data_IF_185939789912
#
_entry.id   IF_185939789912
#
_cell.length_a   1.000
_cell.length_b   1.000
_cell.length_c   1.000
_cell.angle_alpha   90.00
_cell.angle_beta   90.00
_cell.angle_gamma   90.00
#
_symmetry.space_group_name_H-M   'P 1'
#
loop_
_entity.id
_entity.type
_entity.pdbx_description
1 polymer ?
#
# COMPACT_ATOMS: atom_id res chain seq x y z
N UNK A 1 0.84 20.93 12.25
CA UNK A 1 1.40 19.44 11.01
C UNK A 1 1.82 19.75 10.15
N UNK A 2 2.93 19.01 9.47
CA UNK A 2 3.62 19.03 8.36
C UNK A 2 2.28 18.11 7.50
N UNK A 3 2.01 18.46 6.02
CA UNK A 3 1.15 17.76 5.38
C UNK A 3 2.03 16.99 5.04
N UNK A 4 1.56 15.65 4.93
CA UNK A 4 2.72 14.58 4.05
C UNK A 4 2.53 14.94 2.51
N UNK A 5 3.17 14.60 1.86
CA UNK A 5 3.00 14.94 0.27
C UNK A 5 2.56 13.45 -0.08
N UNK A 6 1.84 13.64 -1.17
CA UNK A 6 1.42 12.26 -1.69
C UNK A 6 2.87 11.04 -2.29
N UNK A 7 3.88 12.00 -2.47
CA UNK A 7 5.27 10.89 -2.71
C UNK A 7 5.15 10.39 -1.52
N UNK A 8 5.22 10.75 -0.43
CA UNK A 8 5.66 10.39 1.18
C UNK A 8 4.53 8.95 1.41
N UNK A 9 3.63 9.26 1.02
CA UNK A 9 2.19 8.81 1.48
C UNK A 9 2.86 7.32 0.59
N UNK A 10 2.90 7.72 -0.76
CA UNK A 10 2.98 6.37 -1.55
C UNK A 10 4.67 5.42 -1.21
N UNK A 11 5.63 6.35 -0.80
CA UNK A 11 6.63 5.69 -0.31
C UNK A 11 6.00 4.99 0.90
N UNK A 12 5.86 5.13 1.37
CA UNK A 12 5.64 4.57 2.96
C UNK A 12 4.55 3.16 2.68
N UNK A 13 3.70 3.37 2.17
CA UNK A 13 3.15 2.21 1.56
C UNK A 13 4.00 1.37 0.99
N UNK A 14 4.96 1.60 0.08
CA UNK A 14 5.28 1.23 -0.80
C UNK A 14 6.46 0.21 0.25
N UNK A 15 7.29 1.05 1.01
CA UNK A 15 7.86 0.32 2.31
C UNK A 15 7.18 -0.65 3.22
N UNK A 16 6.22 -0.21 3.67
CA UNK A 16 5.40 -1.73 4.27
C UNK A 16 4.85 -2.62 3.33
N UNK A 17 5.21 -2.49 1.84
CA UNK A 17 4.51 -3.88 1.31
C UNK A 17 6.31 -4.03 0.63
N UNK A 18 7.29 -3.83 0.76
CA UNK A 18 8.53 -4.47 0.69
C UNK A 18 9.13 -4.92 1.73
N UNK A 19 8.33 -5.32 3.35
CA UNK A 19 8.68 -5.72 4.23
C UNK A 19 7.50 -7.01 3.89
N UNK A 20 6.93 -7.43 3.18
CA UNK A 20 6.35 -8.59 2.90
C UNK A 20 6.99 -9.69 2.86
N UNK A 21 7.72 -10.22 3.94
CA UNK A 21 8.19 -11.84 3.80
C UNK A 21 7.02 -13.18 4.10
N UNK A 22 6.07 -12.96 4.02
CA UNK A 22 4.91 -13.93 3.86
C UNK A 22 3.71 -13.44 3.59
N UNK A 23 2.94 -13.64 2.91
CA UNK A 23 2.13 -13.59 1.89
C UNK A 23 0.80 -12.70 3.36
N UNK A 24 0.03 -11.22 3.06
CA UNK A 24 -0.77 -10.72 4.26
C UNK A 24 -1.95 -10.62 3.78
N UNK A 25 -3.16 -10.51 4.58
CA UNK A 25 -4.14 -10.71 3.57
C UNK A 25 -4.22 -9.07 3.41
N UNK A 26 -5.08 -8.81 2.45
CA UNK A 26 -5.39 -7.27 2.10
C UNK A 26 -6.18 -6.40 3.41
N UNK A 27 -7.03 -7.16 4.17
CA UNK A 27 -7.56 -7.12 5.41
C UNK A 27 -6.65 -6.13 6.28
N UNK A 28 -5.69 -7.49 6.81
CA UNK A 28 -4.93 -7.57 7.72
C UNK A 28 -3.82 -5.89 7.17
N UNK A 29 -3.15 -5.85 6.00
CA UNK A 29 -2.89 -4.98 5.69
C UNK A 29 -3.49 -3.55 5.73
N UNK A 30 -4.57 -3.39 5.19
CA UNK A 30 -5.86 -1.99 5.96
C UNK A 30 -5.77 -2.03 7.10
N UNK A 31 -5.91 -2.75 8.09
CA UNK A 31 -5.90 -2.59 9.30
C UNK A 31 -4.81 -1.77 9.99
N UNK A 32 -3.57 -1.98 9.30
CA UNK A 32 -2.05 -1.24 9.66
C UNK A 32 -2.68 0.76 9.69
N UNK A 33 -3.62 0.65 8.93
CA UNK A 33 -3.63 2.49 8.83
C UNK A 33 -4.98 2.79 9.35
N UNK A 34 -5.68 1.87 10.16
CA UNK A 34 -7.45 2.59 10.76
C UNK A 34 -6.89 3.09 12.01
N UNK A 35 -7.36 3.76 12.17
CA UNK A 35 -7.31 5.29 13.24
C UNK A 35 -8.14 4.29 14.70
N UNK A 36 -9.33 3.73 14.99
CA UNK A 36 -10.18 3.00 15.86
C UNK A 36 -11.27 3.68 15.31
N UNK A 37 -11.79 5.52 15.05
CA UNK A 37 -12.67 5.59 14.38
C UNK A 37 -13.63 5.10 13.75
N UNK A 38 -14.92 4.77 14.01
CA UNK A 38 -15.75 3.73 12.81
C UNK A 38 -15.99 4.44 11.51
N UNK A 39 -16.13 6.06 11.80
CA UNK A 39 -16.37 6.77 10.34
C UNK A 39 -15.34 6.76 9.48
N UNK A 40 -14.35 7.23 10.12
CA UNK A 40 -12.85 7.15 9.13
C UNK A 40 -12.42 6.22 9.19
N UNK A 41 -12.64 5.27 9.50
CA UNK A 41 -11.90 3.72 9.52
C UNK A 41 -12.74 3.03 8.05
N UNK A 42 -14.08 3.36 7.87
CA UNK A 42 -14.52 2.71 6.72
C UNK A 42 -14.12 3.69 5.74
N UNK A 43 -14.32 4.92 5.68
CA UNK A 43 -13.23 5.97 4.47
C UNK A 43 -12.21 5.40 4.19
N UNK A 44 -11.32 5.58 5.69
CA UNK A 44 -9.67 4.90 4.83
C UNK A 44 -9.73 3.53 4.29
N UNK A 45 -10.25 2.88 4.38
CA UNK A 45 -9.99 0.97 4.04
C UNK A 45 -10.61 1.18 2.63
N UNK A 46 -11.43 2.28 2.30
CA UNK A 46 -11.73 2.32 0.80
C UNK A 46 -10.64 2.86 0.19
N UNK A 47 -9.71 3.99 0.17
CA UNK A 47 -8.77 4.56 0.09
C UNK A 47 -7.49 3.48 -0.06
N UNK A 48 -7.33 2.63 0.80
CA UNK A 48 -6.42 2.33 1.02
C UNK A 48 -6.82 0.41 0.19
N UNK A 49 -7.81 0.61 -0.59
CA UNK A 49 -7.93 -0.48 -1.43
C UNK A 49 -7.82 -0.41 -2.97
N UNK A 50 -8.68 1.11 -3.21
CA UNK A 50 -8.24 2.41 -4.36
C UNK A 50 -6.63 1.95 -4.33
N UNK A 51 -5.91 2.50 -3.53
CA UNK A 51 -4.68 2.51 -3.85
C UNK A 51 -3.80 1.12 -3.83
N UNK A 52 -3.88 0.06 -3.65
CA UNK A 52 -3.79 -1.37 -3.90
C UNK A 52 -4.10 -1.51 -5.25
N UNK A 53 -5.30 -1.16 -5.32
CA UNK A 53 -5.80 -1.61 -6.75
C UNK A 53 -4.87 -0.86 -7.84
N UNK A 54 -4.87 0.25 -7.40
CA UNK A 54 -3.86 0.92 -8.50
C UNK A 54 -2.12 0.30 -8.87
N UNK A 55 -1.84 0.27 -7.55
CA UNK A 55 -0.29 -0.47 -7.15
C UNK A 55 -0.72 -1.47 -8.41
N UNK A 56 -1.58 -2.60 -7.87
CA UNK A 56 -1.60 -3.54 -8.93
C UNK A 56 -1.84 -3.12 -10.42
N UNK A 57 -2.42 -2.53 -10.69
CA UNK A 57 -3.32 -2.33 -12.14
C UNK A 57 -1.65 -1.93 -13.07
N UNK A 58 -1.17 -0.79 -12.30
CA UNK A 58 0.49 -0.46 -12.57
C UNK A 58 1.62 -1.38 -12.33
N UNK A 59 1.55 -2.81 -11.88
CA UNK A 59 2.30 -3.76 -11.68
C UNK A 59 3.62 -3.76 -10.87
N UNK A 60 2.94 -3.10 -9.87
CA UNK A 60 3.99 -2.47 -9.12
C UNK A 60 3.98 -3.53 -7.65
N UNK A 61 2.95 -4.26 -7.16
CA UNK A 61 2.10 -5.43 -6.22
C UNK A 61 2.03 -6.60 -7.13
N UNK A 62 2.50 -7.50 -6.25
CA UNK A 62 1.99 -9.17 -6.61
C UNK A 62 1.15 -9.26 -5.31
N UNK A 63 -0.06 -9.55 -6.32
CA UNK A 63 -1.38 -10.18 -5.56
C UNK A 63 -2.21 -10.73 -5.76
N UNK A 64 -3.28 -11.30 -5.06
CA UNK A 64 -4.64 -12.08 -5.95
C UNK A 64 -5.55 -11.19 -6.43
N UNK A 65 -6.34 -11.31 -6.95
CA UNK A 65 -7.38 -10.62 -7.49
C UNK A 65 -7.73 -9.78 -6.10
N UNK A 66 -8.36 -8.57 -6.13
CA UNK A 66 -8.25 -8.03 -4.87
C UNK A 66 -9.75 -8.00 -4.29
N UNK A 67 -10.31 -8.54 -5.82
CA UNK A 67 -12.27 -8.37 -5.41
C UNK A 67 -12.16 -10.08 -4.86
N UNK A 68 -11.42 -11.21 -4.55
CA UNK A 68 -11.85 -12.18 -3.78
C UNK A 68 -12.10 -11.83 -2.59
N UNK A 69 -12.37 -13.02 -2.12
CA UNK A 69 -13.15 -13.03 -0.57
C UNK A 69 -12.02 -13.13 0.04
N UNK A 70 -10.95 -13.63 -0.03
CA UNK A 70 -9.85 -13.34 1.06
C UNK A 70 -8.30 -13.23 0.76
N UNK A 71 -8.51 -11.87 -0.09
CA UNK A 71 -7.25 -12.07 -1.04
C UNK A 71 -6.16 -11.10 -0.28
N UNK A 72 -4.78 -12.13 -1.05
CA UNK A 72 -3.33 -11.48 -0.25
C UNK A 72 -2.40 -10.81 -0.99
N UNK A 73 -1.72 -10.33 -0.39
CA UNK A 73 -0.65 -9.37 -0.89
C UNK A 73 1.12 -10.14 -0.52
N UNK A 74 1.74 -10.34 -1.80
CA UNK A 74 2.61 -11.10 -1.80
C UNK A 74 4.37 -10.51 -1.95
N UNK A 75 3.68 -9.20 -1.77
CA UNK A 75 4.58 -8.11 -1.78
C UNK A 75 4.88 -7.21 -3.44
N UNK A 76 6.27 -6.54 -3.67
CA UNK A 76 6.46 -5.92 -4.36
C UNK A 76 7.04 -6.81 -5.74
N UNK A 77 6.90 -6.13 -6.72
CA UNK A 77 7.17 -6.34 -8.06
C UNK A 77 8.69 -6.04 -8.18
N UNK A 78 9.55 -6.51 -9.16
CA UNK A 78 11.04 -5.78 -9.59
C UNK A 78 10.58 -4.11 -10.39
N UNK A 79 9.35 -4.18 -10.38
CA UNK A 79 9.32 -2.54 -10.79
C UNK A 79 8.64 -1.56 -9.75
N UNK A 80 7.68 -2.38 -8.95
CA UNK A 80 7.72 -1.65 -7.55
C UNK A 80 8.50 -1.37 -6.62
N UNK A 81 9.98 -2.20 -6.82
CA UNK A 81 10.97 -2.08 -6.21
C UNK A 81 11.86 -1.15 -6.91
N UNK A 82 11.58 -0.77 -7.89
CA UNK A 82 12.61 0.72 -8.59
C UNK A 82 11.30 1.96 -8.18
N UNK A 83 10.23 2.06 -8.13
CA UNK A 83 9.80 2.58 -8.34
C UNK A 83 9.78 3.41 -6.71
N UNK A 84 9.78 1.92 -6.02
CA UNK A 84 10.11 2.37 -4.21
C UNK A 84 11.10 3.40 -3.94
N UNK A 85 12.31 2.76 -4.46
CA UNK A 85 13.59 3.42 -4.58
C UNK A 85 14.23 4.81 -4.85
N UNK A 86 13.35 5.18 -6.35
CA UNK A 86 12.75 6.55 -6.89
C UNK A 86 12.39 7.47 -6.04
N UNK A 87 10.79 7.03 -5.29
CA UNK A 87 10.14 7.75 -4.68
C UNK A 87 11.16 7.94 -3.06
N UNK A 88 11.58 6.79 -2.74
CA UNK A 88 12.71 7.41 -1.66
C UNK A 88 13.42 8.21 -1.70
N UNK A 89 14.21 8.52 -2.58
CA UNK A 89 14.78 9.82 -3.49
C UNK A 89 14.62 11.19 -3.43
N UNK A 90 13.10 11.01 -4.23
CA UNK A 90 12.63 11.75 -3.64
C UNK A 90 12.02 12.94 -2.60
N UNK A 91 11.85 12.20 -1.89
CA UNK A 91 11.30 12.76 0.05
C UNK A 91 13.19 12.46 0.54
N UNK A 92 14.23 12.13 0.20
CA UNK A 92 14.90 12.49 0.92
C UNK A 92 16.08 13.68 0.08
N UNK A 93 15.11 13.92 -0.46
CA UNK A 93 15.78 15.65 -1.66
C UNK A 93 14.96 16.59 -0.93
#
# INVERSE_FOLDING_TARGET
MQQASSVEITARALQLLSAISTPVSVEDFIRLELTGDPTADIFLSKISRMMLEQLRSDGMIISDDLTAPSPQIYGLTPQGIKMHQFFLTLTNA
#
